data_IF_713374843176
#
_entry.id   IF_713374843176
#
_cell.length_a   1.000
_cell.length_b   1.000
_cell.length_c   1.000
_cell.angle_alpha   90.00
_cell.angle_beta   90.00
_cell.angle_gamma   90.00
#
_symmetry.space_group_name_H-M   'P 1'
#
loop_
_entity.id
_entity.type
_entity.pdbx_description
1 polymer ?
#
# COMPACT_ATOMS: atom_id res chain seq x y z
N UNK A 1 -26.73 24.72 -3.41
CA UNK A 1 -25.89 25.65 -2.92
C UNK A 1 -24.08 25.66 -4.28
N UNK A 2 -23.84 26.92 -3.82
CA UNK A 2 -22.51 27.01 -4.56
C UNK A 2 -21.07 26.92 -4.28
N UNK A 3 -20.29 26.79 -4.60
CA UNK A 3 -18.73 27.15 -3.60
C UNK A 3 -17.36 26.84 -4.49
N UNK A 4 -17.14 28.13 -4.53
CA UNK A 4 -15.51 27.98 -5.22
C UNK A 4 -14.68 29.01 -3.96
N UNK A 5 -13.36 28.41 -4.77
CA UNK A 5 -12.23 28.38 -3.60
C UNK A 5 -11.17 29.17 -4.75
N UNK A 6 -10.28 30.07 -4.49
CA UNK A 6 -8.62 30.11 -5.17
C UNK A 6 -7.84 28.66 -5.24
N UNK A 7 -7.47 28.78 -7.01
CA UNK A 7 -6.23 27.07 -6.89
C UNK A 7 -4.88 27.71 -6.55
N UNK A 8 -4.67 27.48 -5.00
CA UNK A 8 -3.16 27.50 -4.73
C UNK A 8 -2.55 26.16 -4.26
N UNK A 9 -1.03 26.63 -3.83
CA UNK A 9 -0.55 25.34 -3.56
C UNK A 9 -0.59 24.64 -1.98
N UNK A 10 -1.75 26.00 -1.40
CA UNK A 10 -2.67 24.96 -0.60
C UNK A 10 -3.95 24.95 -0.14
N UNK A 11 -4.48 25.27 -1.48
CA UNK A 11 -5.83 24.58 -1.51
C UNK A 11 -6.39 23.02 -1.23
N UNK A 12 -5.28 22.61 -0.60
CA UNK A 12 -5.78 21.24 -0.50
C UNK A 12 -7.26 20.86 -0.15
N UNK A 13 -7.80 19.76 -0.36
CA UNK A 13 -9.32 19.48 0.24
C UNK A 13 -9.65 17.91 -0.86
N UNK A 14 -10.71 17.20 0.02
CA UNK A 14 -11.44 16.39 -0.09
C UNK A 14 -12.27 15.83 -0.42
N UNK A 15 -12.93 14.95 -0.74
CA UNK A 15 -14.56 14.72 -0.37
C UNK A 15 -14.85 13.47 0.11
N UNK A 16 -15.03 13.44 1.43
CA UNK A 16 -15.38 12.17 2.02
C UNK A 16 -15.98 11.07 1.72
N UNK A 17 -16.00 9.93 1.97
CA UNK A 17 -16.92 8.79 1.48
C UNK A 17 -18.65 8.97 1.84
N UNK A 18 -19.15 8.79 0.83
CA UNK A 18 -20.64 8.87 1.13
C UNK A 18 -20.92 7.57 1.34
N UNK A 19 -21.62 7.50 2.46
CA UNK A 19 -22.48 6.52 3.51
C UNK A 19 -23.51 6.47 3.00
N UNK A 20 -24.36 5.21 2.85
CA UNK A 20 -25.68 4.89 2.98
C UNK A 20 -26.09 5.08 1.55
N UNK A 21 -27.29 5.08 1.15
CA UNK A 21 -28.10 4.95 -0.21
C UNK A 21 -27.99 5.99 -1.21
N UNK A 22 -27.88 6.94 -0.24
CA UNK A 22 -27.89 8.80 -1.09
C UNK A 22 -27.31 9.04 -2.34
N UNK A 23 -27.59 9.18 -3.36
CA UNK A 23 -26.59 9.75 -4.54
C UNK A 23 -25.98 11.19 -4.50
N UNK A 24 -25.26 11.64 -4.42
CA UNK A 24 -24.34 12.34 -4.61
C UNK A 24 -24.53 12.81 -6.08
N UNK A 25 -24.89 14.30 -6.62
CA UNK A 25 -24.81 14.61 -7.74
C UNK A 25 -24.07 16.35 -7.70
N UNK A 26 -23.45 16.46 -8.30
CA UNK A 26 -22.58 17.70 -8.51
C UNK A 26 -21.86 17.96 -9.89
N UNK A 27 -21.95 19.43 -10.34
CA UNK A 27 -21.17 20.12 -11.06
C UNK A 27 -20.30 20.74 -10.48
N UNK A 28 -19.07 20.54 -11.15
CA UNK A 28 -17.56 20.92 -10.92
C UNK A 28 -16.79 21.65 -12.02
N UNK A 29 -15.77 22.02 -11.45
CA UNK A 29 -15.30 22.77 -12.93
C UNK A 29 -14.01 23.88 -12.24
N UNK A 30 -13.15 24.74 -13.43
CA UNK A 30 -11.94 25.86 -13.12
C UNK A 30 -12.67 26.57 -13.67
N UNK A 31 -12.55 27.89 -13.39
CA UNK A 31 -12.51 29.48 -13.87
C UNK A 31 -10.84 29.48 -14.64
N UNK A 32 -10.32 29.49 -15.68
CA UNK A 32 -9.04 29.80 -15.88
C UNK A 32 -8.49 30.98 -16.06
N UNK A 33 -7.19 31.13 -15.57
CA UNK A 33 -6.48 32.45 -15.91
C UNK A 33 -4.85 32.25 -16.16
N UNK A 34 -4.28 33.22 -15.69
CA UNK A 34 -2.52 33.54 -16.16
C UNK A 34 -1.92 31.97 -15.18
N UNK A 35 -0.54 31.44 -15.64
CA UNK A 35 -0.41 30.99 -14.62
C UNK A 35 0.37 31.82 -13.88
N UNK A 36 0.17 30.92 -12.31
CA UNK A 36 0.97 32.00 -11.45
C UNK A 36 2.07 30.94 -10.36
N UNK A 37 2.20 29.48 -11.05
CA UNK A 37 2.95 28.72 -10.13
C UNK A 37 3.81 27.55 -10.97
N UNK A 38 5.29 27.48 -10.75
CA UNK A 38 5.80 26.20 -10.74
C UNK A 38 5.80 25.20 -9.37
N UNK A 39 5.19 24.40 -9.73
CA UNK A 39 5.83 23.17 -8.45
C UNK A 39 6.87 22.72 -8.57
N UNK A 40 8.02 22.84 -7.64
CA UNK A 40 8.49 21.98 -7.42
C UNK A 40 8.46 20.18 -7.66
N UNK A 41 8.92 19.59 -8.13
CA UNK A 41 8.37 17.91 -8.22
C UNK A 41 8.77 17.27 -7.57
N UNK A 42 10.27 17.65 -6.31
CA UNK A 42 11.32 17.24 -5.92
C UNK A 42 11.05 16.71 -4.81
N UNK A 43 9.97 16.57 -4.03
CA UNK A 43 9.33 15.23 -2.88
C UNK A 43 9.20 13.98 -2.71
N UNK A 44 9.72 13.44 -2.90
CA UNK A 44 9.47 11.63 -2.90
C UNK A 44 10.60 11.56 -1.53
N UNK A 45 9.84 11.23 -0.42
CA UNK A 45 10.87 11.13 0.85
C UNK A 45 11.64 9.99 0.34
N UNK A 46 12.78 10.27 0.03
CA UNK A 46 13.33 8.54 -0.04
C UNK A 46 13.56 7.12 1.13
N UNK A 47 12.90 6.56 0.77
CA UNK A 47 13.02 5.36 1.62
C UNK A 47 13.82 4.74 2.15
N UNK A 48 14.46 4.74 3.10
CA UNK A 48 15.79 3.86 3.75
C UNK A 48 16.02 3.01 3.04
N UNK A 49 17.15 2.33 2.68
CA UNK A 49 17.37 1.06 2.37
C UNK A 49 18.01 0.60 3.37
N UNK A 50 17.07 -0.69 3.96
CA UNK A 50 17.84 -1.49 5.46
C UNK A 50 18.84 -2.53 4.45
N UNK A 51 19.64 -2.44 5.33
CA UNK A 51 20.49 -3.95 4.92
C UNK A 51 20.26 -5.07 5.36
N UNK A 52 20.53 -6.04 5.01
CA UNK A 52 19.94 -7.76 6.16
C UNK A 52 20.55 -7.60 6.95
N UNK A 53 19.83 -8.48 8.40
CA UNK A 53 20.01 -8.53 9.38
C UNK A 53 20.32 -9.71 9.58
N UNK A 54 20.89 -10.52 10.62
CA UNK A 54 20.89 -11.29 10.86
C UNK A 54 19.86 -12.15 11.79
N UNK A 55 19.15 -12.99 11.58
CA UNK A 55 17.92 -14.30 11.66
C UNK A 55 18.14 -15.49 12.43
N UNK A 56 17.66 -16.08 13.37
CA UNK A 56 18.10 -17.15 13.84
C UNK A 56 16.83 -18.17 12.97
N UNK A 57 17.57 -18.85 12.74
CA UNK A 57 16.61 -20.13 11.45
C UNK A 57 15.28 -20.72 12.33
N UNK A 58 15.48 -20.92 12.87
CA UNK A 58 14.55 -21.19 14.32
C UNK A 58 13.18 -20.07 14.27
N UNK A 59 13.61 -19.05 14.01
CA UNK A 59 12.68 -17.75 14.07
C UNK A 59 11.64 -18.01 12.87
N UNK A 60 12.40 -18.23 11.56
CA UNK A 60 11.94 -18.44 10.28
C UNK A 60 10.90 -19.68 10.44
N UNK A 61 11.59 -20.46 11.05
CA UNK A 61 10.35 -22.28 11.12
C UNK A 61 9.10 -21.60 11.97
N UNK A 62 9.32 -20.77 12.80
CA UNK A 62 8.28 -20.40 13.81
C UNK A 62 7.45 -19.59 13.37
N UNK A 63 7.66 -18.57 12.27
CA UNK A 63 6.48 -17.97 11.98
C UNK A 63 6.15 -18.02 9.91
N UNK A 64 6.80 -18.69 9.50
CA UNK A 64 6.45 -19.15 8.03
C UNK A 64 5.67 -20.91 8.23
N UNK A 65 4.91 -20.36 6.63
CA UNK A 65 3.96 -21.85 7.00
C UNK A 65 5.17 -22.38 6.11
N UNK A 66 5.07 -23.94 6.35
CA UNK A 66 5.81 -25.05 6.09
C UNK A 66 5.91 -25.44 4.55
N UNK A 67 4.70 -25.57 4.23
CA UNK A 67 4.87 -25.11 2.80
C UNK A 67 5.59 -24.33 2.11
N UNK A 68 5.92 -23.10 2.64
CA UNK A 68 7.21 -22.87 1.63
C UNK A 68 8.30 -23.08 1.80
N UNK A 69 8.70 -24.30 2.57
CA UNK A 69 10.00 -24.74 2.83
C UNK A 69 10.56 -25.90 1.96
N UNK A 70 9.17 -26.41 1.34
CA UNK A 70 9.08 -28.02 0.21
C UNK A 70 9.53 -27.17 -1.30
N UNK A 71 10.97 -27.92 -1.45
CA UNK A 71 11.43 -27.51 -2.99
C UNK A 71 10.71 -27.21 -3.91
N UNK A 72 9.93 -28.22 -4.29
CA UNK A 72 8.55 -28.15 -5.30
C UNK A 72 7.83 -27.05 -5.31
N UNK A 73 7.77 -26.88 -4.13
CA UNK A 73 6.73 -25.25 -4.23
C UNK A 73 7.89 -24.33 -4.10
N UNK A 74 8.50 -24.59 -3.73
CA UNK A 74 9.62 -22.79 -4.00
C UNK A 74 9.74 -22.99 -5.46
N UNK A 75 10.21 -23.91 -6.11
CA UNK A 75 10.55 -24.03 -7.60
C UNK A 75 9.01 -23.52 -8.25
N UNK A 76 7.91 -23.78 -8.28
CA UNK A 76 6.70 -23.21 -8.86
C UNK A 76 6.49 -21.53 -8.10
N UNK A 77 6.99 -21.55 -7.07
CA UNK A 77 6.89 -19.84 -6.79
C UNK A 77 7.81 -18.61 -7.66
N UNK A 78 8.93 -19.45 -7.52
CA UNK A 78 10.27 -19.04 -8.37
C UNK A 78 9.53 -19.18 -9.91
N UNK A 79 9.16 -19.92 -10.58
CA UNK A 79 8.96 -19.59 -12.31
C UNK A 79 7.48 -18.99 -12.44
N UNK A 80 6.81 -19.09 -11.43
CA UNK A 80 5.45 -17.93 -11.42
C UNK A 80 6.04 -16.44 -11.44
N UNK A 81 7.09 -16.01 -10.50
CA UNK A 81 7.57 -15.05 -10.52
C UNK A 81 8.42 -14.48 -11.70
N UNK A 82 9.34 -15.31 -11.79
CA UNK A 82 9.90 -15.09 -13.52
C UNK A 82 8.96 -15.01 -14.35
N UNK A 83 8.42 -15.17 -14.38
CA UNK A 83 7.14 -14.89 -15.53
C UNK A 83 5.94 -14.11 -15.27
N UNK A 84 5.72 -13.50 -14.52
CA UNK A 84 4.36 -12.58 -13.95
C UNK A 84 5.28 -11.27 -13.34
N UNK A 85 6.37 -11.06 -12.70
CA UNK A 85 6.57 -10.32 -12.21
C UNK A 85 6.30 -9.89 -10.78
N UNK A 86 5.11 -10.75 -10.64
CA UNK A 86 4.19 -10.59 -9.14
C UNK A 86 4.05 -13.03 -8.83
N UNK A 87 3.43 -12.47 -7.34
CA UNK A 87 3.40 -13.50 -7.10
C UNK A 87 2.19 -13.06 -5.48
N UNK A 88 1.36 -13.86 -5.15
CA UNK A 88 0.52 -14.23 -4.54
C UNK A 88 0.70 -15.72 -3.61
N UNK A 89 1.19 -15.14 -1.94
CA UNK A 89 1.19 -16.44 -1.35
C UNK A 89 0.21 -16.40 -0.27
N UNK A 90 -1.05 -17.76 -0.23
CA UNK A 90 -1.83 -17.64 0.64
C UNK A 90 -1.04 -18.20 2.12
N UNK A 91 -1.92 -17.86 3.05
CA UNK A 91 -1.25 -18.62 4.47
C UNK A 91 -0.63 -18.37 4.59
N UNK A 92 0.37 -17.36 4.43
CA UNK A 92 1.99 -17.25 4.31
C UNK A 92 2.93 -17.24 5.88
N UNK A 93 2.10 -16.42 7.11
CA UNK A 93 2.47 -16.86 8.30
C UNK A 93 1.35 -17.98 9.07
N UNK A 94 2.04 -18.63 9.69
CA UNK A 94 1.69 -19.84 10.63
C UNK A 94 0.54 -19.39 11.39
N UNK A 95 -0.55 -20.12 11.09
CA UNK A 95 -2.07 -19.68 12.38
C UNK A 95 -1.30 -19.21 13.60
N UNK A 96 -0.90 -19.99 14.19
CA UNK A 96 -0.22 -19.92 15.84
C UNK A 96 0.75 -18.39 16.18
N UNK A 97 0.79 -18.13 14.95
CA UNK A 97 2.00 -17.04 14.60
C UNK A 97 1.04 -15.53 14.50
N UNK A 98 -0.12 -15.83 14.02
CA UNK A 98 -0.87 -14.70 13.17
C UNK A 98 -1.86 -14.14 14.75
N UNK A 99 -1.88 -14.94 16.04
CA UNK A 99 -2.22 -14.39 17.19
C UNK A 99 -1.54 -13.60 17.81
N UNK A 100 -0.53 -13.70 17.29
CA UNK A 100 0.53 -12.52 17.98
C UNK A 100 0.70 -11.56 17.03
N UNK A 101 0.30 -11.20 16.03
CA UNK A 101 -0.19 -9.75 15.61
C UNK A 101 -1.46 -9.60 15.68
N UNK A 102 -2.76 -10.09 15.65
CA UNK A 102 -3.98 -9.20 16.13
C UNK A 102 -3.54 -8.64 17.75
N UNK A 103 -2.36 -9.21 18.53
CA UNK A 103 -2.35 -8.63 19.92
C UNK A 103 -1.83 -7.33 19.77
N UNK A 104 -0.82 -7.47 19.15
CA UNK A 104 0.48 -6.37 18.67
C UNK A 104 0.26 -5.11 17.85
N UNK A 105 -1.46 -5.31 17.38
CA UNK A 105 -1.84 -3.95 16.74
C UNK A 105 -2.91 -3.53 17.23
N UNK A 106 -2.81 -3.06 18.54
CA UNK A 106 -3.32 -2.15 19.63
C UNK A 106 -2.02 -0.98 20.39
#
# INVERSE_FOLDING_TARGET
>A
MFMFFEVSPRSFHQVAEVFGHSKRLSLHGWFHGPSLWTVDNNIMPSVEKISPIHIEEELVYQWINPVYFDTEQLSKIRRKFCRSSEIQLTNFIKVSSTKIYETCSL
#
